data_IF_060276559439
#
_entry.id   IF_060276559439
#
_cell.length_a   1.000
_cell.length_b   1.000
_cell.length_c   1.000
_cell.angle_alpha   90.00
_cell.angle_beta   90.00
_cell.angle_gamma   90.00
#
_symmetry.space_group_name_H-M   'P 1'
#
loop_
_entity.id
_entity.type
_entity.pdbx_description
1 polymer ?
#
# COMPACT_ATOMS: atom_id res chain seq x y z
N UNK A 1 -6.67 24.71 -0.76
CA UNK A 1 -5.32 24.19 -1.26
C UNK A 1 -3.99 24.99 -1.17
N UNK A 2 -4.38 26.75 -1.49
CA UNK A 2 -3.19 27.19 -1.79
C UNK A 2 -2.39 27.62 -0.56
N UNK A 3 -2.53 27.43 0.51
CA UNK A 3 -2.10 27.50 1.90
C UNK A 3 -0.81 25.87 1.64
N UNK A 4 -1.66 24.64 1.29
CA UNK A 4 -0.72 23.43 1.41
C UNK A 4 0.36 23.43 0.49
N UNK A 5 0.10 24.14 -0.50
CA UNK A 5 0.95 24.37 -1.58
C UNK A 5 2.45 24.95 -1.17
N UNK A 6 1.69 26.45 -0.31
CA UNK A 6 3.12 27.32 0.06
C UNK A 6 3.76 26.51 1.22
N UNK A 7 3.18 25.36 1.81
CA UNK A 7 4.02 24.84 3.20
C UNK A 7 4.90 23.76 2.81
N UNK A 8 4.41 22.83 1.42
CA UNK A 8 4.74 21.88 0.73
C UNK A 8 6.30 23.18 0.27
N UNK A 9 6.15 23.67 -0.54
CA UNK A 9 7.58 24.74 -0.95
C UNK A 9 8.18 25.19 -0.20
N UNK A 10 7.77 25.54 0.71
CA UNK A 10 9.04 26.10 2.10
C UNK A 10 9.50 24.60 2.33
N UNK A 11 8.83 23.09 2.83
CA UNK A 11 8.98 21.62 2.82
C UNK A 11 10.05 21.69 1.70
N UNK A 12 9.88 21.67 0.60
CA UNK A 12 10.64 21.29 -0.71
C UNK A 12 12.20 21.50 -0.46
N UNK A 13 11.65 23.16 -0.13
CA UNK A 13 13.44 24.24 0.44
C UNK A 13 14.06 23.84 1.69
N UNK A 14 13.87 23.39 2.53
CA UNK A 14 13.71 22.94 4.01
C UNK A 14 14.39 21.50 4.15
N UNK A 15 14.03 20.78 3.50
CA UNK A 15 14.29 18.94 2.89
C UNK A 15 15.58 18.73 1.89
N UNK A 16 15.92 19.99 0.61
CA UNK A 16 16.36 19.65 -0.50
C UNK A 16 17.67 18.86 -0.03
N UNK A 17 18.51 19.03 0.96
CA UNK A 17 19.51 17.93 1.16
C UNK A 17 19.77 17.37 2.79
N UNK A 18 18.53 17.31 2.95
CA UNK A 18 18.14 16.20 4.03
C UNK A 18 18.04 14.43 3.41
N UNK A 19 18.68 13.97 4.28
CA UNK A 19 18.56 12.32 4.05
C UNK A 19 17.99 12.09 5.52
N UNK A 20 17.12 11.20 5.33
CA UNK A 20 16.32 10.97 6.77
C UNK A 20 17.46 9.09 7.16
N UNK A 21 17.42 8.88 8.43
CA UNK A 21 18.17 7.44 8.57
C UNK A 21 16.81 6.57 8.69
N UNK A 22 15.95 6.74 8.06
CA UNK A 22 14.89 6.04 7.95
C UNK A 22 13.78 6.05 6.99
N UNK A 23 12.91 5.24 6.31
CA UNK A 23 11.58 5.32 5.38
C UNK A 23 10.17 5.84 6.92
N UNK A 24 10.84 6.08 8.25
CA UNK A 24 9.24 6.15 8.74
C UNK A 24 9.86 8.20 9.30
N UNK A 25 10.56 8.14 8.43
CA UNK A 25 10.89 9.95 8.17
C UNK A 25 10.56 10.46 7.05
N UNK A 26 9.49 11.46 6.42
CA UNK A 26 9.69 12.14 5.51
C UNK A 26 10.62 12.78 5.18
N UNK A 27 10.78 12.68 3.97
CA UNK A 27 12.62 13.34 2.87
C UNK A 27 11.21 13.79 2.00
N UNK A 28 12.20 14.72 0.77
CA UNK A 28 12.12 15.21 -0.17
C UNK A 28 11.04 14.63 -0.90
N UNK A 29 11.49 13.56 -1.67
CA UNK A 29 10.50 12.32 -2.48
C UNK A 29 8.71 13.02 -1.67
N UNK A 30 8.83 12.27 0.01
CA UNK A 30 7.44 12.53 0.26
C UNK A 30 7.02 14.15 0.03
N UNK A 31 7.54 14.94 -0.05
CA UNK A 31 7.39 16.20 -0.47
C UNK A 31 6.49 16.16 -1.95
N UNK A 32 7.37 16.00 -2.50
CA UNK A 32 6.94 15.64 -3.95
C UNK A 32 5.65 15.38 -4.73
N UNK A 33 5.41 13.64 -3.90
CA UNK A 33 4.77 12.94 -3.80
C UNK A 33 3.45 13.55 -3.16
N UNK A 34 3.41 14.32 -1.95
CA UNK A 34 2.07 15.27 -1.38
C UNK A 34 1.46 16.62 -2.45
N UNK A 35 2.68 17.17 -2.50
CA UNK A 35 2.55 18.11 -4.04
C UNK A 35 1.71 17.72 -5.03
N UNK A 36 1.91 16.16 -5.62
CA UNK A 36 1.59 15.57 -6.90
C UNK A 36 0.02 15.32 -6.24
N UNK A 37 -0.34 14.47 -5.05
CA UNK A 37 -1.68 14.37 -4.85
C UNK A 37 -2.66 15.90 -4.84
N UNK A 38 -2.10 16.94 -3.71
CA UNK A 38 -2.22 18.41 -4.19
C UNK A 38 -2.81 18.83 -5.19
N UNK A 39 -1.93 18.71 -6.21
CA UNK A 39 -2.38 19.33 -7.58
C UNK A 39 -3.09 18.38 -8.52
N UNK A 40 -3.09 16.57 -8.31
CA UNK A 40 -4.45 16.01 -8.77
C UNK A 40 -5.91 16.61 -7.96
N UNK A 41 -6.26 17.03 -6.93
CA UNK A 41 -7.19 17.71 -6.17
C UNK A 41 -7.39 18.76 -6.99
N UNK A 42 -6.49 19.67 -7.15
CA UNK A 42 -6.76 20.79 -7.66
C UNK A 42 -7.08 21.16 -9.15
N UNK A 43 -6.76 19.81 -9.78
CA UNK A 43 -6.85 20.22 -11.54
C UNK A 43 -5.91 20.26 -12.14
N UNK A 44 -4.98 20.59 -11.30
CA UNK A 44 -3.46 20.97 -12.07
C UNK A 44 -2.72 20.10 -12.40
N UNK A 45 -3.45 18.99 -13.48
CA UNK A 45 -2.35 17.57 -13.92
C UNK A 45 -1.09 17.87 -14.49
N UNK A 46 -1.15 18.94 -15.26
CA UNK A 46 0.58 19.11 -15.19
C UNK A 46 1.47 19.49 -14.40
N UNK A 47 1.17 19.83 -13.27
CA UNK A 47 2.17 20.17 -12.02
C UNK A 47 1.83 19.34 -11.60
N UNK A 48 0.39 17.73 -11.02
CA UNK A 48 0.51 16.84 -10.48
C UNK A 48 1.36 15.68 -11.37
N UNK A 49 1.53 15.49 -12.61
CA UNK A 49 2.35 14.75 -13.72
C UNK A 49 4.16 14.94 -13.34
N UNK A 50 4.42 16.36 -13.23
CA UNK A 50 5.82 16.92 -12.89
C UNK A 50 6.68 16.39 -11.72
N UNK A 51 5.37 16.70 -10.30
CA UNK A 51 5.68 16.27 -9.12
C UNK A 51 5.16 14.69 -9.20
N UNK A 52 4.68 14.16 -9.52
CA UNK A 52 4.56 12.67 -8.95
C UNK A 52 6.22 11.55 -9.42
N UNK A 53 6.56 12.53 -11.14
CA UNK A 53 8.00 12.34 -11.35
C UNK A 53 9.01 12.52 -10.74
N UNK A 54 8.62 13.53 -9.84
CA UNK A 54 9.96 13.89 -9.28
C UNK A 54 10.09 13.01 -8.05
N UNK A 55 8.82 13.20 -7.92
CA UNK A 55 8.72 11.41 -6.11
C UNK A 55 8.99 10.59 -7.03
N UNK A 56 8.80 9.53 -8.24
CA UNK A 56 9.50 8.66 -8.40
C UNK A 56 10.81 8.95 -7.94
N UNK A 57 11.88 9.63 -9.15
CA UNK A 57 13.17 9.76 -9.79
C UNK A 57 13.52 10.10 -8.30
N UNK A 58 13.35 11.10 -7.35
CA UNK A 58 13.97 11.57 -5.87
C UNK A 58 13.95 10.31 -4.90
N UNK A 59 12.40 9.23 -4.88
CA UNK A 59 12.59 8.07 -3.99
C UNK A 59 13.18 6.94 -4.27
N UNK A 60 13.83 6.86 -5.49
CA UNK A 60 14.63 5.91 -6.06
C UNK A 60 13.93 4.17 -5.90
N UNK A 61 12.58 4.33 -5.67
CA UNK A 61 11.95 3.09 -5.14
C UNK A 61 11.59 2.42 -6.21
N UNK A 62 10.95 1.68 -6.63
CA UNK A 62 10.64 0.38 -7.51
C UNK A 62 9.38 -0.40 -6.97
N UNK A 63 8.22 -0.55 -8.14
CA UNK A 63 6.82 -0.89 -7.93
C UNK A 63 7.43 -2.80 -7.27
N UNK A 64 6.54 -2.97 -6.33
CA UNK A 64 6.48 -4.41 -5.67
C UNK A 64 6.26 -5.29 -6.97
N UNK A 65 6.93 -6.44 -6.99
CA UNK A 65 7.30 -7.40 -7.86
C UNK A 65 5.69 -8.27 -7.27
N UNK A 66 5.45 -9.41 -8.24
CA UNK A 66 4.02 -10.53 -8.10
C UNK A 66 4.71 -11.38 -6.31
N UNK A 67 5.73 -11.83 -6.64
CA UNK A 67 6.33 -11.93 -4.92
C UNK A 67 6.42 -11.64 -4.02
N UNK A 68 6.85 -9.94 -4.50
CA UNK A 68 6.94 -9.49 -2.92
C UNK A 68 5.37 -8.92 -2.64
N UNK A 69 4.41 -8.34 -3.62
CA UNK A 69 2.94 -8.75 -3.47
C UNK A 69 2.45 -9.36 -2.48
N UNK A 70 2.95 -10.92 -2.32
CA UNK A 70 1.96 -11.73 -2.12
C UNK A 70 2.87 -12.33 -0.95
N UNK A 71 3.64 -11.52 -0.39
CA UNK A 71 4.76 -12.16 0.23
C UNK A 71 4.37 -11.80 2.14
N UNK A 72 4.60 -12.78 2.94
CA UNK A 72 3.66 -12.80 4.54
C UNK A 72 4.58 -11.54 5.19
N UNK A 73 5.97 -11.20 5.08
CA UNK A 73 7.40 -10.38 5.34
C UNK A 73 7.54 -9.37 4.35
N UNK A 74 7.56 -9.25 2.94
CA UNK A 74 8.08 -8.30 2.30
C UNK A 74 7.02 -7.37 1.27
N UNK A 75 5.64 -7.52 1.61
CA UNK A 75 4.57 -7.70 0.71
C UNK A 75 4.09 -6.04 1.38
N UNK A 76 2.85 -5.73 2.24
CA UNK A 76 2.15 -5.01 2.56
C UNK A 76 2.44 -4.98 4.08
N UNK A 77 3.39 -5.11 4.79
CA UNK A 77 3.61 -5.24 6.12
C UNK A 77 4.61 -4.86 7.12
N UNK A 78 5.94 -4.63 6.15
CA UNK A 78 7.33 -4.38 6.25
C UNK A 78 8.30 -3.32 5.23
N UNK A 79 8.29 -2.11 5.60
CA UNK A 79 9.03 -1.27 5.00
C UNK A 79 10.31 -1.43 4.28
N UNK A 80 11.07 -2.30 5.48
CA UNK A 80 12.39 -2.26 5.10
C UNK A 80 12.68 -3.58 3.92
N UNK A 81 11.61 -4.38 3.85
CA UNK A 81 11.91 -5.63 3.62
C UNK A 81 11.32 -5.60 1.92
N UNK A 82 11.11 -3.93 0.56
CA UNK A 82 11.28 -4.09 -0.24
C UNK A 82 11.41 -2.46 -0.21
N UNK A 83 11.33 -2.64 -1.37
CA UNK A 83 11.83 -0.72 -2.18
C UNK A 83 10.72 -0.05 -2.75
N UNK A 84 9.55 -0.70 -2.46
CA UNK A 84 7.88 0.21 -3.30
C UNK A 84 7.79 1.69 -2.20
N UNK A 85 8.41 1.75 -0.94
CA UNK A 85 7.66 2.31 0.13
C UNK A 85 8.11 3.23 0.21
N UNK A 86 7.94 4.95 0.35
CA UNK A 86 8.38 6.00 0.21
C UNK A 86 8.16 6.22 1.41
N UNK A 87 7.26 5.92 2.44
CA UNK A 87 7.13 6.29 3.95
C UNK A 87 5.96 5.34 4.04
N UNK A 88 6.41 5.13 5.38
CA UNK A 88 5.44 4.39 6.22
C UNK A 88 5.20 4.99 7.66
N UNK A 89 4.12 4.47 8.18
CA UNK A 89 4.03 4.46 10.09
C UNK A 89 4.82 3.17 10.58
N UNK A 90 5.61 2.86 11.76
CA UNK A 90 5.85 1.84 12.26
C UNK A 90 4.58 1.74 13.78
N UNK A 91 4.11 0.24 13.91
CA UNK A 91 3.89 -0.39 14.84
C UNK A 91 4.71 -1.03 15.34
N UNK A 92 4.56 -1.16 16.53
CA UNK A 92 5.24 -1.92 17.22
C UNK A 92 4.64 -2.74 18.32
N UNK A 93 4.80 -3.75 19.37
CA UNK A 93 3.82 -4.13 20.56
C UNK A 93 3.60 -3.41 21.51
N UNK A 94 4.43 -2.17 22.06
CA UNK A 94 4.64 -1.25 23.19
C UNK A 94 3.49 0.08 22.31
N UNK A 95 3.16 0.38 21.05
CA UNK A 95 2.54 0.80 20.76
C UNK A 95 1.18 0.99 20.00
N UNK A 96 0.50 -0.43 20.36
CA UNK A 96 -0.56 -0.84 19.66
C UNK A 96 -1.18 -1.45 20.55
N UNK A 97 -2.89 -2.24 20.08
CA UNK A 97 -3.46 -2.70 21.00
C UNK A 97 -4.63 -3.54 20.12
N UNK A 98 -4.73 -5.07 21.00
CA UNK A 98 -5.36 -5.68 19.77
C UNK A 98 -6.76 -5.28 19.28
N UNK A 99 -7.43 -4.24 19.20
CA UNK A 99 -8.25 -3.86 18.43
C UNK A 99 -8.40 -2.31 18.22
N UNK A 100 -6.83 -1.83 18.47
CA UNK A 100 -6.89 -0.33 17.71
C UNK A 100 -4.61 -0.71 16.81
N UNK A 101 -5.11 -1.89 16.05
CA UNK A 101 -3.82 -2.10 15.07
C UNK A 101 -4.03 -2.11 13.84
N UNK A 102 -3.43 -1.84 12.84
CA UNK A 102 -3.66 -1.74 11.57
C UNK A 102 -4.30 -2.86 11.02
N UNK A 103 -3.49 -3.83 11.21
CA UNK A 103 -4.33 -5.62 10.78
C UNK A 103 -5.01 -5.57 11.56
N UNK A 104 -5.69 -5.35 12.41
CA UNK A 104 -7.27 -5.48 13.56
C UNK A 104 -8.57 -4.96 12.57
N UNK A 105 -8.23 -3.98 11.67
CA UNK A 105 -9.15 -3.51 10.91
C UNK A 105 -8.84 -3.93 9.15
N UNK A 106 -7.72 -3.84 8.48
CA UNK A 106 -7.62 -3.95 7.13
C UNK A 106 -7.19 -5.72 7.03
N UNK A 107 -6.89 -6.22 7.50
CA UNK A 107 -6.74 -7.68 6.99
C UNK A 107 -7.55 -8.81 7.73
N UNK A 108 -8.11 -9.83 6.62
CA UNK A 108 -8.66 -10.48 6.36
C UNK A 108 -8.20 -11.64 7.31
N UNK A 109 -6.98 -11.72 7.44
CA UNK A 109 -5.86 -13.14 8.02
C UNK A 109 -6.56 -13.21 9.54
N UNK A 110 -6.54 -11.56 10.34
CA UNK A 110 -6.10 -11.52 11.24
C UNK A 110 -7.49 -11.78 12.43
N UNK A 111 -7.20 -12.89 13.42
CA UNK A 111 -8.37 -13.29 14.30
C UNK A 111 -8.67 -12.63 15.55
N UNK A 112 -8.20 -11.17 15.45
CA UNK A 112 -8.07 -10.06 16.59
C UNK A 112 -8.99 -8.79 16.16
N UNK A 113 -9.08 -7.86 16.97
CA UNK A 113 -9.94 -6.22 16.34
C UNK A 113 -11.16 -6.46 15.27
N UNK A 114 -11.49 -5.68 15.02
CA UNK A 114 -12.65 -5.98 13.82
C UNK A 114 -12.30 -6.68 12.51
N UNK A 115 -11.36 -6.75 12.20
CA UNK A 115 -11.36 -7.52 10.45
C UNK A 115 -11.90 -9.11 11.15
N UNK A 116 -11.59 -9.65 12.26
CA UNK A 116 -12.35 -10.90 12.78
C UNK A 116 -14.04 -10.80 13.17
N UNK A 117 -14.72 -9.71 12.93
CA UNK A 117 -15.97 -9.59 13.29
C UNK A 117 -16.62 -9.19 11.98
N UNK A 118 -15.47 -8.36 11.13
CA UNK A 118 -16.34 -7.24 9.79
C UNK A 118 -16.20 -8.47 8.51
N UNK A 119 -15.21 -9.41 8.77
CA UNK A 119 -14.72 -10.11 7.53
C UNK A 119 -14.62 -9.65 6.66
N UNK A 120 -13.28 -8.35 6.31
CA UNK A 120 -13.31 -7.82 5.28
C UNK A 120 -13.16 -8.13 4.21
N UNK A 121 -13.53 -8.01 2.72
CA UNK A 121 -13.37 -8.25 1.70
C UNK A 121 -13.66 -7.64 0.44
N UNK A 122 -13.89 -8.62 -1.04
CA UNK A 122 -14.46 -8.11 -2.70
C UNK A 122 -16.04 -8.57 -2.45
N UNK A 123 -16.50 -8.01 -3.28
CA UNK A 123 -17.90 -8.12 -3.78
C UNK A 123 -17.60 -9.53 -4.56
N UNK A 124 -18.29 -10.48 -4.88
CA UNK A 124 -18.46 -11.72 -5.78
C UNK A 124 -17.93 -11.04 -7.57
N UNK A 125 -19.04 -10.05 -7.98
CA UNK A 125 -19.39 -9.27 -9.16
C UNK A 125 -18.05 -9.28 -9.28
N UNK A 126 -17.06 -8.20 -8.37
CA UNK A 126 -16.34 -7.52 -8.93
C UNK A 126 -14.54 -8.43 -8.68
N UNK A 127 -14.46 -9.60 -8.31
CA UNK A 127 -13.72 -10.53 -8.30
C UNK A 127 -14.19 -11.70 -9.54
N UNK A 128 -15.16 -11.46 -9.76
CA UNK A 128 -15.01 -12.56 -10.98
C UNK A 128 -15.09 -11.71 -12.37
N UNK A 129 -14.65 -10.19 -12.47
CA UNK A 129 -13.99 -9.41 -13.08
C UNK A 129 -13.13 -9.27 -13.53
N UNK A 130 -12.08 -9.78 -12.23
CA UNK A 130 -10.44 -9.66 -12.43
C UNK A 130 -10.06 -10.70 -13.16
N UNK A 131 -9.29 -10.69 -14.29
CA UNK A 131 -8.68 -11.79 -15.13
C UNK A 131 -8.07 -12.51 -13.73
N UNK A 132 -7.86 -13.54 -14.67
CA UNK A 132 -6.80 -14.67 -13.51
C UNK A 132 -5.23 -14.12 -13.86
N UNK A 133 -4.94 -14.13 -15.04
CA UNK A 133 -3.77 -13.08 -15.56
C UNK A 133 -3.15 -11.89 -14.11
N UNK A 134 -4.02 -11.15 -13.72
CA UNK A 134 -3.86 -10.20 -12.95
C UNK A 134 -4.03 -11.12 -11.61
N UNK A 135 -2.46 -10.77 -10.39
CA UNK A 135 -1.95 -11.53 -9.94
C UNK A 135 -2.66 -10.76 -8.04
N UNK A 136 -3.69 -9.74 -8.78
CA UNK A 136 -4.07 -8.86 -7.57
C UNK A 136 -5.05 -9.74 -6.84
N UNK A 137 -5.41 -10.64 -7.81
CA UNK A 137 -6.75 -11.35 -7.62
C UNK A 137 -6.49 -12.42 -6.13
N UNK A 138 -5.50 -12.83 -6.05
CA UNK A 138 -4.66 -13.72 -5.34
C UNK A 138 -4.78 -12.92 -4.20
N UNK A 139 -4.98 -11.72 -3.65
CA UNK A 139 -5.00 -10.84 -2.40
C UNK A 139 -6.50 -11.25 -1.84
N UNK A 140 -7.38 -12.18 -2.49
CA UNK A 140 -8.54 -12.38 -2.07
C UNK A 140 -8.47 -13.56 -1.91
N UNK A 141 -9.34 -14.06 -1.15
CA UNK A 141 -9.45 -15.58 -0.83
C UNK A 141 -9.91 -16.55 -1.57
N UNK A 142 -10.52 -17.30 -2.82
CA UNK A 142 -10.98 -17.77 -4.03
C UNK A 142 -11.71 -19.10 -3.17
N UNK A 143 -13.20 -19.03 -3.81
CA UNK A 143 -14.13 -20.39 -3.01
C UNK A 143 -13.65 -21.65 -2.43
N UNK A 144 -12.44 -21.91 -3.82
CA UNK A 144 -12.03 -23.21 -4.29
C UNK A 144 -11.31 -23.68 -3.29
N UNK A 145 -10.37 -22.32 -2.76
CA UNK A 145 -8.79 -22.39 -1.98
C UNK A 145 -8.02 -22.76 -2.98
N UNK A 146 -8.16 -22.31 -4.68
CA UNK A 146 -7.26 -23.61 -5.48
C UNK A 146 -5.98 -21.86 -5.76
N UNK A 147 -6.25 -20.79 -6.01
CA UNK A 147 -5.58 -20.26 -6.96
C UNK A 147 -4.35 -19.39 -5.80
N UNK A 148 -4.69 -19.48 -4.78
CA UNK A 148 -3.57 -18.49 -4.12
C UNK A 148 -2.43 -19.75 -3.28
N UNK A 149 -0.99 -18.89 -3.49
CA UNK A 149 -0.02 -20.06 -2.58
C UNK A 149 -0.58 -20.38 -0.76
N UNK A 150 -1.64 -20.90 -0.55
CA UNK A 150 -1.96 -21.15 0.73
C UNK A 150 -1.01 -21.85 1.80
N UNK A 151 0.10 -22.30 1.03
CA UNK A 151 0.93 -22.89 1.88
C UNK A 151 1.85 -21.94 2.83
N UNK A 152 1.75 -20.58 1.99
CA UNK A 152 2.56 -19.72 2.55
C UNK A 152 1.36 -18.55 3.91
N UNK A 153 0.33 -19.29 3.35
CA UNK A 153 -0.99 -17.79 4.47
C UNK A 153 -0.99 -18.93 5.64
N UNK A 154 -0.87 -20.18 6.00
CA UNK A 154 -0.79 -20.74 7.34
C UNK A 154 -1.33 -22.31 7.29
N UNK A 155 -1.80 -22.12 8.53
CA UNK A 155 -1.99 -23.45 8.77
C UNK A 155 -3.67 -23.90 8.08
N UNK A 156 -4.37 -25.10 8.01
CA UNK A 156 -5.09 -25.69 7.20
C UNK A 156 -6.70 -25.12 7.83
N UNK A 157 -6.31 -24.96 9.75
CA UNK A 157 -7.65 -24.33 10.45
C UNK A 157 -8.49 -23.51 9.48
N UNK A 158 -7.14 -21.80 9.57
CA UNK A 158 -7.54 -20.64 9.61
C UNK A 158 -7.75 -20.44 7.58
N UNK A 159 -7.48 -21.53 6.85
CA UNK A 159 -7.73 -21.56 5.43
C UNK A 159 -9.73 -22.19 5.38
N UNK A 160 -9.50 -23.18 6.38
CA UNK A 160 -11.17 -23.90 6.55
C UNK A 160 -12.14 -22.99 6.63
N UNK A 161 -11.50 -22.02 8.30
CA UNK A 161 -12.58 -21.04 8.81
C UNK A 161 -12.77 -19.99 7.72
N UNK A 162 -11.79 -19.77 6.83
CA UNK A 162 -12.11 -18.25 6.28
C UNK A 162 -12.89 -18.25 5.59
N UNK A 163 -13.56 -17.14 5.04
CA UNK A 163 -14.82 -17.03 4.54
C UNK A 163 -14.41 -16.22 2.82
N UNK A 164 -14.71 -16.77 2.29
CA UNK A 164 -14.99 -16.74 0.41
C UNK A 164 -14.99 -15.16 0.23
N UNK A 165 -14.14 -14.73 -0.68
CA UNK A 165 -13.75 -13.35 -0.87
C UNK A 165 -12.98 -12.35 0.18
N UNK A 166 -12.97 -12.57 1.34
CA UNK A 166 -11.74 -12.22 2.00
C UNK A 166 -10.64 -11.80 1.92
N UNK A 167 -10.21 -10.24 1.96
CA UNK A 167 -9.02 -9.66 1.60
C UNK A 167 -7.93 -10.12 2.86
N UNK A 168 -6.96 -10.61 1.74
CA UNK A 168 -5.84 -10.73 2.85
C UNK A 168 -4.05 -10.16 1.85
N UNK A 169 -4.74 -8.79 1.43
CA UNK A 169 -3.89 -7.89 1.19
C UNK A 169 -2.57 -7.55 2.16
N UNK A 170 -3.80 -7.25 2.95
CA UNK A 170 -2.61 -7.17 4.42
C UNK A 170 -2.37 -8.08 5.33
N UNK A 171 -1.35 -8.63 5.01
CA UNK A 171 -1.15 -9.98 6.28
C UNK A 171 -0.51 -9.56 7.49
N UNK A 172 -0.69 -10.84 8.19
CA UNK A 172 -0.27 -10.44 9.17
C UNK A 172 1.37 -11.04 9.39
N UNK A 173 1.96 -10.15 10.56
CA UNK A 173 3.26 -10.69 10.27
C UNK A 173 4.28 -11.51 10.34
N UNK A 174 4.85 -12.46 9.26
CA UNK A 174 5.27 -13.81 9.74
C UNK A 174 3.83 -14.68 9.03
N UNK A 175 2.92 -14.03 9.25
CA UNK A 175 1.55 -14.96 8.87
C UNK A 175 1.10 -15.20 10.19
N UNK A 176 1.61 -14.64 11.51
CA UNK A 176 0.75 -15.05 12.43
C UNK A 176 0.08 -14.58 12.85
N UNK A 177 -1.34 -14.83 12.79
CA UNK A 177 -2.94 -14.30 12.72
C UNK A 177 -3.56 -14.05 14.52
N UNK A 178 -3.34 -15.14 14.84
CA UNK A 178 -3.71 -15.52 16.56
C UNK A 178 -3.13 -14.82 17.70
N UNK A 179 -1.82 -14.01 17.55
CA UNK A 179 -1.33 -13.15 17.93
C UNK A 179 -0.80 -11.72 17.77
N UNK A 180 -2.09 -10.52 18.05
CA UNK A 180 -1.47 -9.39 17.54
C UNK A 180 -0.57 -9.14 18.22
N UNK A 181 0.14 -9.00 18.77
CA UNK A 181 1.51 -8.27 19.31
C UNK A 181 2.58 -8.70 18.15
N UNK A 182 2.50 -10.01 17.94
CA UNK A 182 3.29 -10.35 16.87
C UNK A 182 3.37 -10.27 14.99
N UNK A 183 2.09 -10.88 15.06
CA UNK A 183 1.47 -10.67 13.77
C UNK A 183 0.77 -9.52 13.17
N UNK A 184 0.47 -8.23 14.34
CA UNK A 184 -0.35 -7.49 14.35
C UNK A 184 0.89 -6.38 13.87
N UNK A 185 2.01 -6.60 14.48
CA UNK A 185 3.46 -5.67 14.49
C UNK A 185 3.91 -5.47 13.25
N UNK A 186 3.26 -4.72 11.97
CA UNK A 186 3.62 -4.50 10.59
C UNK A 186 3.71 -2.97 10.83
N UNK A 187 4.31 -2.55 9.83
CA UNK A 187 4.42 -1.08 9.12
C UNK A 187 3.05 -0.78 7.95
N UNK A 188 2.66 0.31 8.44
CA UNK A 188 1.68 0.98 7.59
C UNK A 188 2.31 1.65 6.53
N UNK A 189 1.76 1.61 5.05
CA UNK A 189 2.15 2.41 3.80
C UNK A 189 1.04 3.84 4.13
N UNK A 190 2.43 4.45 4.15
CA UNK A 190 1.48 5.79 4.04
C UNK A 190 1.90 6.68 2.50
N UNK A 191 2.84 6.15 1.91
CA UNK A 191 2.78 6.69 0.34
C UNK A 191 3.75 5.44 -0.22
N UNK A 192 3.20 5.18 -1.64
CA UNK A 192 3.93 4.02 -2.38
C UNK A 192 4.22 4.80 -3.80
N UNK A 193 5.73 3.90 -4.38
CA UNK A 193 5.93 4.66 -5.28
C UNK A 193 4.86 4.55 -6.81
N UNK A 194 4.25 3.27 -6.41
CA UNK A 194 3.05 2.57 -7.35
C UNK A 194 2.03 3.47 -7.37
N UNK A 195 1.67 4.76 -6.67
CA UNK A 195 0.75 5.60 -6.74
C UNK A 195 1.65 7.05 -7.26
N UNK A 196 2.49 6.84 -7.28
CA UNK A 196 3.22 8.09 -7.90
C UNK A 196 2.98 7.77 -9.75
N UNK A 197 3.36 6.52 -9.93
CA UNK A 197 2.77 5.81 -11.31
C UNK A 197 1.70 5.98 -11.95
N UNK A 198 1.09 6.15 -11.00
CA UNK A 198 -0.77 6.02 -11.03
C UNK A 198 -1.15 7.57 -11.16
N UNK A 199 -0.76 8.15 -10.75
CA UNK A 199 -0.94 9.84 -10.37
C UNK A 199 -0.19 10.73 -11.84
N UNK A 200 0.93 10.27 -12.40
CA UNK A 200 1.75 10.67 -13.50
C UNK A 200 0.73 10.19 -14.31
N UNK A 201 0.51 8.75 -15.03
CA UNK A 201 -1.10 8.23 -16.13
C UNK A 201 -1.49 8.83 -16.04
N UNK A 202 -2.76 9.27 -15.04
CA UNK A 202 -3.78 9.48 -15.14
C UNK A 202 -3.49 11.22 -15.47
N UNK A 203 -2.57 12.18 -14.74
CA UNK A 203 -2.18 13.46 -15.13
C UNK A 203 -1.92 13.95 -16.40
N UNK A 204 -0.91 13.03 -17.03
CA UNK A 204 -0.67 13.08 -17.94
C UNK A 204 -1.93 12.41 -18.88
N UNK A 205 -2.45 11.87 -18.95
CA UNK A 205 -3.70 11.16 -19.72
C UNK A 205 -4.87 12.82 -19.79
N UNK A 206 -5.36 13.29 -18.79
CA UNK A 206 -5.92 14.53 -18.55
C UNK A 206 -5.29 15.65 -19.15
N UNK A 207 -4.27 16.06 -18.98
CA UNK A 207 -3.78 17.01 -19.47
C UNK A 207 -3.09 16.69 -20.93
N UNK A 208 -2.52 15.79 -21.35
CA UNK A 208 -1.90 16.02 -23.11
C UNK A 208 -2.54 14.80 -23.70
N UNK A 209 -3.50 13.81 -23.92
CA UNK A 209 -4.12 13.15 -23.84
C UNK A 209 -4.36 11.69 -23.36
N UNK A 210 -4.87 10.35 -23.83
CA UNK A 210 -4.47 9.24 -23.41
C UNK A 210 -3.77 8.42 -23.39
N UNK A 211 -2.80 8.72 -24.57
CA UNK A 211 -1.78 7.74 -25.31
C UNK A 211 -0.81 8.28 -24.57
N UNK A 212 -0.73 9.28 -23.99
CA UNK A 212 0.84 9.69 -23.30
C UNK A 212 0.57 9.55 -21.46
N UNK A 213 -1.06 8.83 -21.60
CA UNK A 213 -1.12 8.51 -20.04
C UNK A 213 -1.48 7.09 -19.85
N UNK A 214 -1.21 6.18 -21.29
CA UNK A 214 -0.62 5.02 -21.53
C UNK A 214 0.33 4.70 -21.67
N UNK A 215 1.40 5.34 -21.92
CA UNK A 215 2.71 5.33 -22.23
C UNK A 215 3.72 5.75 -20.68
N UNK A 216 2.73 6.23 -20.10
CA UNK A 216 3.92 6.76 -18.38
C UNK A 216 4.12 5.70 -17.54
#
# INVERSE_FOLDING_TARGET
IAFMLEDLATAESLLANYTPESKYLPNLACVYGLMARVYMWDEQYANAATYARKAIDASGCTPLTKEQWLDVNNGFNNINSNNAWMWGIKYSPENMGNLCNFTGWMSGEADWGYSSLTLPGIDKSLYDQIAFSDFRKYTFLDPDRSVYPYETCRDQKWIDDAVDYQAIKFRCLGGDWEDYAVGGAVDVPVMRVEEMYLIEAEALGMSEGVDKGVAA
#
